data_IF_580350449676
#
_entry.id   IF_580350449676
#
_cell.length_a   1.000
_cell.length_b   1.000
_cell.length_c   1.000
_cell.angle_alpha   90.00
_cell.angle_beta   90.00
_cell.angle_gamma   90.00
#
_symmetry.space_group_name_H-M   'P 1'
#
loop_
_entity.id
_entity.type
_entity.pdbx_description
1 polymer ?
#
# COMPACT_ATOMS: atom_id res chain seq x y z
N UNK A 1 -13.68 15.02 -11.95
CA UNK A 1 -14.16 13.39 -11.78
C UNK A 1 -13.39 13.00 -10.42
N UNK A 2 -14.51 12.37 -9.98
CA UNK A 2 -13.60 11.75 -8.55
C UNK A 2 -13.22 10.20 -8.68
N UNK A 3 -12.45 9.82 -9.61
CA UNK A 3 -12.23 8.70 -9.66
C UNK A 3 -11.33 7.96 -8.89
N UNK A 4 -10.51 8.46 -8.21
CA UNK A 4 -9.24 8.46 -7.66
C UNK A 4 -9.10 8.10 -5.66
N UNK A 5 -10.54 7.48 -5.30
CA UNK A 5 -10.32 7.32 -3.64
C UNK A 5 -10.17 6.00 -3.68
N UNK A 6 -10.53 5.28 -4.31
CA UNK A 6 -11.56 3.80 -4.14
C UNK A 6 -10.66 2.82 -4.96
N UNK A 7 -9.61 1.95 -4.48
CA UNK A 7 -9.12 0.60 -5.33
C UNK A 7 -10.31 -0.11 -6.41
N UNK A 8 -11.57 -0.21 -5.48
CA UNK A 8 -12.69 -1.17 -6.22
C UNK A 8 -12.91 -0.26 -7.27
N UNK A 9 -13.17 1.09 -6.99
CA UNK A 9 -13.69 1.70 -8.04
C UNK A 9 -12.77 1.93 -9.21
N UNK A 10 -11.64 1.83 -9.18
CA UNK A 10 -10.69 1.52 -10.32
C UNK A 10 -10.97 0.38 -11.25
N UNK A 11 -10.90 -0.96 -10.41
CA UNK A 11 -11.17 -1.78 -11.15
C UNK A 11 -12.89 -2.33 -12.20
N UNK A 12 -13.58 -1.48 -11.03
CA UNK A 12 -14.95 -1.06 -12.40
C UNK A 12 -14.81 -0.63 -13.09
N UNK A 13 -14.11 0.59 -13.42
CA UNK A 13 -13.75 1.70 -14.23
C UNK A 13 -13.27 0.57 -15.52
N UNK A 14 -11.74 -0.13 -15.16
CA UNK A 14 -11.18 -0.61 -16.15
C UNK A 14 -12.38 -1.77 -16.51
N UNK A 15 -12.54 -2.81 -15.79
CA UNK A 15 -13.95 -3.85 -16.29
C UNK A 15 -15.04 -3.09 -17.39
N UNK A 16 -15.56 -1.73 -16.73
CA UNK A 16 -16.59 -1.10 -18.07
C UNK A 16 -15.81 -0.96 -19.24
N UNK A 17 -14.63 0.07 -19.14
CA UNK A 17 -13.99 0.34 -20.52
C UNK A 17 -13.82 -1.19 -21.54
N UNK A 18 -13.01 -1.99 -20.50
CA UNK A 18 -13.25 -3.25 -21.53
C UNK A 18 -14.36 -4.19 -22.06
N UNK A 19 -15.70 -3.81 -21.34
CA UNK A 19 -16.81 -4.42 -22.05
C UNK A 19 -17.26 -3.34 -23.19
N UNK A 20 -17.05 -2.04 -23.39
CA UNK A 20 -17.43 -1.10 -24.06
C UNK A 20 -16.09 -1.49 -25.25
N UNK A 21 -15.14 -1.40 -25.30
CA UNK A 21 -14.29 -2.10 -26.41
C UNK A 21 -14.57 -3.82 -27.36
N UNK A 22 -15.17 -3.91 -26.50
CA UNK A 22 -16.10 -5.11 -27.01
C UNK A 22 -14.46 -6.51 -27.56
N UNK A 23 -14.04 -6.42 -26.28
CA UNK A 23 -12.64 -7.33 -26.44
C UNK A 23 -13.51 -8.87 -26.07
N UNK A 24 -13.48 -9.73 -27.38
CA UNK A 24 -13.47 -11.24 -26.95
C UNK A 24 -12.54 -11.58 -25.70
N UNK A 25 -12.66 -12.66 -25.11
CA UNK A 25 -12.55 -13.29 -23.97
C UNK A 25 -11.23 -13.36 -23.38
N UNK A 26 -10.12 -13.77 -25.25
CA UNK A 26 -9.11 -14.46 -24.86
C UNK A 26 -7.98 -13.08 -25.55
N UNK A 27 -8.48 -12.66 -26.10
CA UNK A 27 -7.81 -11.22 -26.42
C UNK A 27 -7.88 -9.86 -25.58
N UNK A 28 -8.96 -10.30 -24.85
CA UNK A 28 -9.14 -9.41 -23.64
C UNK A 28 -7.76 -9.88 -22.27
N UNK A 29 -7.71 -10.95 -22.14
CA UNK A 29 -6.88 -11.54 -20.94
C UNK A 29 -5.60 -10.98 -21.29
N UNK A 30 -4.76 -11.56 -22.46
CA UNK A 30 -4.15 -10.82 -22.92
C UNK A 30 -3.90 -9.06 -23.11
N UNK A 31 -4.39 -8.12 -23.39
CA UNK A 31 -4.25 -7.00 -24.02
C UNK A 31 -4.19 -6.29 -21.92
N UNK A 32 -5.64 -6.91 -21.28
CA UNK A 32 -5.48 -6.79 -20.29
C UNK A 32 -4.32 -6.69 -19.23
N UNK A 33 -3.77 -8.00 -19.29
CA UNK A 33 -2.48 -8.48 -18.36
C UNK A 33 -1.31 -7.14 -18.42
N UNK A 34 -1.19 -7.07 -20.25
CA UNK A 34 -0.53 -5.59 -20.25
C UNK A 34 -0.32 -4.56 -20.06
N UNK A 35 -1.53 -4.17 -20.33
CA UNK A 35 -1.90 -2.99 -19.89
C UNK A 35 -2.43 -2.27 -18.68
N UNK A 36 -3.10 -3.04 -17.95
CA UNK A 36 -3.47 -2.69 -16.44
C UNK A 36 -2.24 -3.29 -15.50
N UNK A 37 -1.54 -3.58 -16.17
CA UNK A 37 0.21 -4.37 -15.16
C UNK A 37 0.80 -2.78 -14.65
N UNK A 38 0.67 -2.08 -16.10
CA UNK A 38 1.42 -0.53 -16.26
C UNK A 38 0.90 0.56 -15.52
N UNK A 39 -1.00 0.64 -15.87
CA UNK A 39 -1.56 1.49 -15.49
C UNK A 39 -2.31 0.98 -13.76
N UNK A 40 -2.04 -0.31 -13.56
CA UNK A 40 -2.50 -0.70 -11.82
C UNK A 40 -0.85 -0.40 -11.34
N UNK A 41 0.51 -0.28 -11.94
CA UNK A 41 1.27 -0.42 -11.13
C UNK A 41 1.20 1.63 -10.78
N UNK A 42 1.34 2.44 -12.02
CA UNK A 42 1.23 3.58 -11.89
C UNK A 42 0.08 4.26 -10.88
N UNK A 43 -0.76 3.74 -10.72
CA UNK A 43 -2.28 3.93 -9.69
C UNK A 43 -1.47 3.74 -8.46
N UNK A 44 -1.03 2.71 -8.39
CA UNK A 44 -0.58 2.02 -6.79
C UNK A 44 0.43 2.90 -6.50
N UNK A 45 0.98 3.44 -7.36
CA UNK A 45 2.46 4.05 -6.84
C UNK A 45 1.73 5.35 -6.29
N UNK A 46 1.16 5.78 -7.37
CA UNK A 46 0.39 7.26 -6.68
C UNK A 46 -0.45 7.59 -5.61
N UNK A 47 -1.28 6.52 -5.44
CA UNK A 47 -1.89 5.81 -4.41
C UNK A 47 -0.87 5.81 -2.57
N UNK A 48 -0.02 5.12 -3.53
CA UNK A 48 1.10 4.86 -2.32
C UNK A 48 2.00 6.25 -1.31
N UNK A 49 2.36 7.01 -2.47
CA UNK A 49 2.83 8.22 -2.22
C UNK A 49 1.98 9.61 -1.73
N UNK A 50 0.75 9.58 -2.23
CA UNK A 50 -0.74 10.28 -1.41
C UNK A 50 -0.41 10.03 -0.40
N UNK A 51 -1.13 8.50 0.06
CA UNK A 51 -1.48 8.10 1.02
C UNK A 51 -0.31 7.48 2.71
N UNK A 52 0.90 7.55 2.16
CA UNK A 52 2.22 6.77 2.75
C UNK A 52 3.47 7.50 2.14
N UNK A 53 3.47 8.73 2.25
CA UNK A 53 4.56 9.51 1.64
C UNK A 53 5.74 8.89 2.37
N UNK A 54 6.89 8.88 1.72
CA UNK A 54 7.91 8.26 2.35
C UNK A 54 8.62 8.70 3.09
N UNK A 55 8.74 10.09 3.50
CA UNK A 55 9.10 10.80 4.74
C UNK A 55 8.23 10.33 6.06
N UNK A 56 6.78 10.28 5.87
CA UNK A 56 5.83 10.01 6.40
C UNK A 56 6.33 8.34 7.19
N UNK A 57 6.88 7.37 6.40
CA UNK A 57 7.30 6.11 6.39
C UNK A 57 8.41 6.37 7.28
N UNK A 58 9.18 7.12 6.62
CA UNK A 58 10.61 7.05 7.48
C UNK A 58 10.69 8.10 9.24
N UNK A 59 9.65 8.61 8.98
CA UNK A 59 9.43 9.07 10.55
C UNK A 59 8.79 8.08 11.25
N UNK A 60 8.08 7.59 10.55
CA UNK A 60 7.42 6.51 11.55
C UNK A 60 8.35 5.26 12.05
N UNK A 61 9.39 4.39 10.94
CA UNK A 61 10.50 3.52 11.43
C UNK A 61 11.27 4.42 11.90
N UNK A 62 11.64 5.95 12.22
CA UNK A 62 12.71 6.15 13.01
C UNK A 62 12.16 6.89 14.43
N UNK A 63 10.78 6.76 14.96
CA UNK A 63 10.13 6.86 15.88
C UNK A 63 9.70 5.38 16.69
N UNK A 64 10.08 4.26 15.72
CA UNK A 64 9.77 2.73 16.30
C UNK A 64 11.03 2.25 16.69
N UNK A 65 12.53 2.44 16.18
CA UNK A 65 13.69 2.73 16.18
C UNK A 65 13.79 3.34 17.66
N UNK A 66 13.57 4.60 17.79
CA UNK A 66 13.67 4.98 19.55
C UNK A 66 12.22 4.82 20.26
N UNK A 67 11.90 3.75 20.34
CA UNK A 67 10.87 3.52 21.29
C UNK A 67 11.47 2.39 22.20
N UNK A 68 10.93 3.44 23.62
CA UNK A 68 11.60 3.13 25.00
C UNK A 68 10.52 3.18 25.56
N UNK A 69 9.79 2.24 26.65
CA UNK A 69 8.69 1.91 27.32
C UNK A 69 8.86 3.36 28.21
N UNK A 70 9.68 3.47 28.73
CA UNK A 70 10.04 4.71 29.65
C UNK A 70 9.07 4.87 31.14
N UNK A 71 8.01 6.28 30.91
CA UNK A 71 6.84 5.86 32.05
C UNK A 71 5.48 5.59 31.14
N UNK A 72 5.66 4.65 30.07
CA UNK A 72 4.16 4.29 29.56
C UNK A 72 4.41 2.69 30.43
N UNK A 73 3.32 2.25 30.60
CA UNK A 73 2.68 1.02 31.21
C UNK A 73 3.13 0.34 29.48
N UNK A 74 3.30 -1.32 30.11
CA UNK A 74 3.47 -2.39 29.23
C UNK A 74 2.61 -2.48 28.55
N UNK A 75 1.55 -2.07 28.67
CA UNK A 75 0.11 -2.71 27.21
C UNK A 75 0.29 -1.60 26.59
N UNK A 76 0.94 0.00 26.72
CA UNK A 76 1.04 1.03 25.94
C UNK A 76 2.00 0.70 24.93
N UNK A 77 3.10 0.47 25.72
CA UNK A 77 4.18 -0.16 25.03
C UNK A 77 4.00 -0.81 23.98
N UNK A 78 3.12 -1.74 24.56
CA UNK A 78 3.33 -2.86 23.41
C UNK A 78 2.05 -2.55 22.40
N UNK A 79 1.25 -2.07 22.78
CA UNK A 79 0.51 -1.25 21.64
C UNK A 79 0.72 -0.33 20.34
N UNK A 80 1.99 0.37 21.18
CA UNK A 80 2.72 1.44 20.10
C UNK A 80 4.22 0.48 19.38
N UNK A 81 4.63 -0.21 19.91
CA UNK A 81 5.41 -1.08 19.35
C UNK A 81 4.51 -2.04 17.65
N UNK A 82 3.40 -2.66 18.69
CA UNK A 82 3.06 -3.44 17.62
C UNK A 82 2.19 -2.37 16.42
N UNK A 83 1.82 -1.26 16.54
CA UNK A 83 1.68 -0.27 15.72
C UNK A 83 2.51 0.15 14.58
N UNK A 84 3.46 0.21 15.30
CA UNK A 84 5.11 0.95 15.04
C UNK A 84 5.76 -0.01 13.93
N UNK A 85 5.89 -1.06 14.02
CA UNK A 85 6.56 -2.47 13.78
C UNK A 85 6.19 -2.67 11.97
N UNK A 86 4.96 -2.24 11.72
CA UNK A 86 4.76 -2.48 10.08
C UNK A 86 5.43 -1.26 9.45
N UNK A 87 6.33 -0.22 10.23
CA UNK A 87 6.95 0.63 9.09
C UNK A 87 8.40 0.44 9.03
N UNK A 88 8.71 -0.55 9.93
CA UNK A 88 9.99 -1.35 10.20
C UNK A 88 10.32 -2.92 9.83
N UNK A 89 9.52 -3.40 8.68
CA UNK A 89 10.15 -4.94 8.64
C UNK A 89 11.44 -5.84 8.72
N UNK A 90 12.29 -4.91 8.23
CA UNK A 90 13.11 -5.28 8.27
C UNK A 90 14.21 -5.16 9.69
N UNK A 91 13.60 -4.39 10.43
CA UNK A 91 14.19 -4.35 11.63
C UNK A 91 13.45 -5.66 12.66
N UNK A 92 12.37 -5.94 12.94
CA UNK A 92 11.60 -7.02 13.24
C UNK A 92 12.18 -8.06 13.02
N UNK A 93 12.97 -8.37 11.81
CA UNK A 93 13.15 -9.44 11.08
C UNK A 93 14.44 -10.73 11.37
N UNK A 94 15.47 -9.34 12.55
CA UNK A 94 16.83 -9.88 12.56
C UNK A 94 16.20 -11.11 13.74
N UNK A 95 16.78 -12.57 13.23
CA UNK A 95 17.08 -13.82 14.33
C UNK A 95 17.75 -13.66 15.28
N UNK A 96 18.30 -12.77 15.34
CA UNK A 96 19.66 -12.46 16.34
C UNK A 96 19.91 -11.71 17.49
N UNK A 97 18.73 -10.38 17.27
CA UNK A 97 18.66 -9.61 18.22
C UNK A 97 17.85 -10.02 19.28
#
# INVERSE_FOLDING_TARGET
>A
SNVGEDPHNFIDEVKKILRVMQVNGTKSVELVSYQLKDVAHIWFTQWKDRFFPRELVEAKAQEFMNLKQGSMSVQEYRLKFTQLSKYAPHIVTDPRA
#
